data_IF_073806319869
#
_entry.id   IF_073806319869
#
_cell.length_a   1.000
_cell.length_b   1.000
_cell.length_c   1.000
_cell.angle_alpha   90.00
_cell.angle_beta   90.00
_cell.angle_gamma   90.00
#
_symmetry.space_group_name_H-M   'P 1'
#
loop_
_entity.id
_entity.type
_entity.pdbx_description
1 polymer ?
#
# COMPACT_ATOMS: atom_id res chain seq x y z
N UNK A 1 6.80 -13.55 0.50
CA UNK A 1 7.54 -13.86 -1.09
C UNK A 1 8.49 -13.31 -0.44
N UNK A 2 9.70 -13.93 -0.57
CA UNK A 2 10.88 -13.13 0.24
C UNK A 2 11.63 -12.30 -0.90
N UNK A 3 10.81 -10.95 -1.55
CA UNK A 3 11.62 -10.33 -2.27
C UNK A 3 13.64 -10.42 -2.06
N UNK A 4 13.91 -10.21 -0.81
CA UNK A 4 15.39 -10.59 -0.30
C UNK A 4 16.09 -12.46 -1.01
N UNK A 5 15.29 -13.03 -1.46
CA UNK A 5 15.67 -14.18 -1.50
C UNK A 5 16.05 -14.58 -2.83
N UNK A 6 15.12 -13.72 -3.63
CA UNK A 6 14.90 -13.38 -4.95
C UNK A 6 15.99 -12.47 -5.35
N UNK A 7 16.01 -11.46 -4.82
CA UNK A 7 17.49 -10.09 -5.18
C UNK A 7 18.80 -10.92 -4.89
N UNK A 8 18.87 -12.33 -3.57
CA UNK A 8 20.17 -12.97 -3.94
C UNK A 8 20.19 -13.99 -4.32
N UNK A 9 19.11 -14.55 -5.26
CA UNK A 9 19.19 -15.40 -6.12
C UNK A 9 19.99 -14.98 -7.42
N UNK A 10 19.53 -13.72 -7.99
CA UNK A 10 19.99 -12.86 -8.90
C UNK A 10 20.95 -12.20 -8.97
N UNK A 11 21.19 -11.69 -7.46
CA UNK A 11 23.00 -11.51 -7.27
C UNK A 11 24.02 -12.90 -7.54
N UNK A 12 23.36 -13.61 -7.12
CA UNK A 12 24.48 -15.06 -7.18
C UNK A 12 24.56 -15.40 -8.91
N UNK A 13 23.22 -15.24 -9.52
CA UNK A 13 23.47 -15.66 -11.22
C UNK A 13 24.12 -14.71 -11.82
N UNK A 14 24.39 -13.39 -11.49
CA UNK A 14 25.10 -11.92 -11.92
C UNK A 14 26.70 -12.43 -11.58
N UNK A 15 27.06 -13.30 -10.34
CA UNK A 15 28.26 -13.07 -9.95
C UNK A 15 29.04 -13.88 -10.82
N UNK A 16 30.57 -13.38 -10.83
CA UNK A 16 31.51 -13.99 -11.62
C UNK A 16 31.37 -14.07 -12.81
N UNK A 17 30.97 -12.82 -13.67
CA UNK A 17 30.29 -12.24 -14.66
C UNK A 17 29.24 -12.99 -15.82
N UNK A 18 28.83 -13.90 -15.19
CA UNK A 18 27.47 -14.78 -15.18
C UNK A 18 27.79 -16.01 -15.16
N UNK A 19 28.49 -16.42 -15.39
CA UNK A 19 29.35 -17.78 -15.71
C UNK A 19 28.14 -19.13 -15.23
N UNK A 20 27.30 -18.83 -14.09
CA UNK A 20 26.39 -19.34 -13.67
C UNK A 20 25.15 -19.63 -14.47
N UNK A 21 24.76 -18.14 -14.92
CA UNK A 21 23.39 -17.98 -16.11
C UNK A 21 24.10 -18.55 -17.30
N UNK A 22 25.57 -18.35 -17.83
CA UNK A 22 25.63 -19.17 -18.96
C UNK A 22 24.63 -20.87 -18.91
N UNK A 23 25.39 -21.27 -17.83
CA UNK A 23 25.02 -22.92 -17.58
C UNK A 23 23.69 -23.25 -17.43
N UNK A 24 23.02 -22.19 -16.71
CA UNK A 24 21.89 -22.47 -15.89
C UNK A 24 20.72 -22.43 -17.33
N UNK A 25 19.69 -23.04 -17.37
CA UNK A 25 18.84 -23.56 -18.16
C UNK A 25 17.38 -23.18 -16.90
N UNK A 26 16.39 -22.50 -17.51
CA UNK A 26 14.70 -22.76 -16.80
C UNK A 26 15.05 -21.51 -15.78
N UNK A 27 15.85 -20.46 -15.84
CA UNK A 27 15.94 -19.34 -14.96
C UNK A 27 14.70 -18.76 -15.05
N UNK A 28 14.41 -18.31 -16.14
CA UNK A 28 13.24 -17.35 -16.95
C UNK A 28 12.02 -18.31 -15.92
N UNK A 29 11.72 -19.46 -16.46
CA UNK A 29 10.32 -20.08 -16.35
C UNK A 29 10.54 -19.98 -14.38
N UNK A 30 11.65 -20.21 -13.91
CA UNK A 30 11.36 -20.03 -12.28
C UNK A 30 11.09 -18.73 -11.81
N UNK A 31 11.72 -17.50 -12.33
CA UNK A 31 11.30 -16.35 -12.30
C UNK A 31 9.72 -15.62 -12.47
N UNK A 32 9.52 -16.58 -13.94
CA UNK A 32 8.21 -15.97 -14.35
C UNK A 32 7.23 -16.71 -13.31
N UNK A 33 7.51 -18.28 -12.89
CA UNK A 33 6.46 -18.42 -12.25
C UNK A 33 6.06 -18.01 -10.12
N UNK A 34 7.27 -17.26 -10.00
CA UNK A 34 7.17 -16.72 -8.94
C UNK A 34 6.68 -15.59 -9.00
N UNK A 35 6.97 -14.60 -10.07
CA UNK A 35 6.84 -13.45 -10.18
C UNK A 35 5.39 -13.15 -10.95
N UNK A 36 4.69 -14.10 -11.73
CA UNK A 36 3.36 -14.14 -12.15
C UNK A 36 2.33 -13.04 -11.93
N UNK A 37 2.05 -12.89 -10.56
CA UNK A 37 1.00 -12.87 -9.94
C UNK A 37 1.34 -10.89 -9.32
N UNK A 38 2.26 -10.69 -9.41
CA UNK A 38 3.09 -9.59 -8.93
C UNK A 38 3.92 -8.31 -10.01
N UNK A 39 4.53 -9.12 -10.67
CA UNK A 39 5.39 -8.53 -11.91
C UNK A 39 4.80 -8.23 -12.63
N UNK A 40 4.60 -6.57 -13.56
CA UNK A 40 4.01 -6.05 -15.03
C UNK A 40 4.12 -6.56 -16.30
N UNK A 41 3.12 -6.86 -16.97
CA UNK A 41 2.98 -8.20 -17.89
C UNK A 41 4.16 -7.94 -18.91
N UNK A 42 5.09 -6.57 -18.98
CA UNK A 42 6.20 -6.28 -20.13
C UNK A 42 7.65 -7.72 -19.43
N UNK A 43 7.75 -7.53 -17.56
CA UNK A 43 8.81 -8.14 -17.11
C UNK A 43 8.48 -10.16 -17.24
N UNK A 44 7.04 -10.26 -17.23
CA UNK A 44 6.88 -11.39 -17.50
C UNK A 44 7.18 -11.94 -18.87
N UNK A 45 6.91 -11.11 -19.79
CA UNK A 45 7.36 -11.60 -21.32
C UNK A 45 8.52 -11.80 -21.81
N UNK A 46 9.51 -10.53 -20.78
CA UNK A 46 10.88 -10.89 -20.77
C UNK A 46 11.61 -11.86 -20.31
N UNK A 47 11.25 -12.38 -19.32
CA UNK A 47 11.34 -13.51 -18.24
C UNK A 47 11.00 -15.21 -19.12
N UNK A 48 10.04 -14.72 -20.21
CA UNK A 48 9.47 -16.33 -21.13
C UNK A 48 10.96 -16.58 -22.15
N UNK A 49 11.35 -15.25 -22.27
CA UNK A 49 12.36 -15.63 -23.66
C UNK A 49 13.80 -15.40 -23.05
N UNK A 50 13.95 -15.10 -21.56
CA UNK A 50 15.44 -15.13 -20.95
C UNK A 50 16.20 -16.45 -21.83
N UNK A 51 15.98 -17.66 -21.59
CA UNK A 51 16.84 -18.66 -21.90
C UNK A 51 17.02 -18.53 -22.87
N UNK A 52 16.48 -17.93 -24.02
CA UNK A 52 17.07 -18.31 -25.71
C UNK A 52 17.65 -16.69 -26.15
N UNK A 53 18.14 -15.91 -25.02
CA UNK A 53 18.55 -14.66 -25.55
C UNK A 53 20.37 -15.20 -25.09
N UNK A 54 21.20 -14.15 -26.05
CA UNK A 54 22.65 -13.97 -25.61
C UNK A 54 23.02 -13.94 -24.09
N UNK A 55 23.91 -14.09 -23.70
CA UNK A 55 24.34 -14.03 -22.08
C UNK A 55 24.01 -12.50 -21.60
N UNK A 56 24.58 -11.54 -22.48
CA UNK A 56 24.42 -10.09 -22.25
C UNK A 56 22.96 -9.66 -22.06
N UNK A 57 21.95 -10.21 -23.18
CA UNK A 57 20.47 -9.38 -22.85
C UNK A 57 19.77 -10.18 -21.96
N UNK A 58 20.28 -11.94 -20.82
CA UNK A 58 19.92 -12.40 -20.07
C UNK A 58 20.26 -10.86 -18.84
N UNK A 59 21.56 -10.91 -18.84
CA UNK A 59 22.40 -10.32 -17.70
C UNK A 59 20.95 -8.66 -17.66
N UNK A 60 20.96 -7.79 -18.45
CA UNK A 60 20.46 -6.45 -18.97
C UNK A 60 18.82 -6.97 -18.22
N UNK A 61 18.55 -7.76 -18.14
CA UNK A 61 16.95 -8.49 -18.38
C UNK A 61 17.12 -9.12 -16.82
N UNK A 62 17.52 -9.31 -15.61
CA UNK A 62 18.40 -9.67 -14.76
C UNK A 62 18.18 -8.57 -13.61
N UNK A 63 18.86 -7.57 -14.37
CA UNK A 63 19.15 -6.33 -13.52
C UNK A 63 17.85 -5.61 -13.33
N UNK A 64 17.11 -5.34 -14.29
CA UNK A 64 15.66 -4.78 -14.70
C UNK A 64 14.95 -5.31 -13.60
N UNK A 65 14.82 -6.72 -13.98
CA UNK A 65 14.07 -7.84 -12.64
C UNK A 65 14.27 -7.28 -11.33
N UNK A 66 15.72 -6.95 -10.80
CA UNK A 66 16.24 -7.05 -9.69
C UNK A 66 16.05 -5.30 -9.23
N UNK A 67 15.39 -4.99 -10.47
CA UNK A 67 15.59 -2.84 -9.94
C UNK A 67 13.84 -2.93 -9.50
N UNK A 68 13.23 -3.84 -10.33
CA UNK A 68 11.71 -3.58 -9.95
C UNK A 68 11.44 -4.39 -8.28
N UNK A 69 12.03 -5.59 -8.24
CA UNK A 69 12.29 -6.04 -6.89
C UNK A 69 12.45 -5.22 -5.54
N UNK A 70 13.46 -4.28 -5.88
CA UNK A 70 13.92 -3.39 -4.97
C UNK A 70 13.30 -2.08 -4.75
N UNK A 71 12.15 -1.16 -5.87
CA UNK A 71 11.30 -0.80 -5.85
C UNK A 71 10.16 -1.21 -5.43
N UNK A 72 9.81 -2.19 -5.06
CA UNK A 72 8.52 -2.69 -4.51
C UNK A 72 9.19 -3.02 -3.18
N UNK A 73 10.37 -3.52 -2.67
CA UNK A 73 11.01 -3.69 -1.52
C UNK A 73 10.38 -2.16 -0.83
N UNK A 74 10.91 -1.23 -1.28
CA UNK A 74 10.78 0.79 -1.32
C UNK A 74 9.49 0.55 -0.78
N UNK A 75 8.83 0.79 -1.74
CA UNK A 75 7.03 0.58 -1.61
C UNK A 75 6.57 0.10 -0.71
N UNK A 76 7.23 -0.84 -0.11
CA UNK A 76 6.58 -1.90 1.11
C UNK A 76 6.79 -1.23 2.10
N UNK A 77 8.18 -0.46 2.07
CA UNK A 77 8.90 0.24 3.56
C UNK A 77 8.02 1.58 3.36
N UNK A 78 8.16 2.31 2.25
CA UNK A 78 6.95 3.84 2.57
C UNK A 78 5.90 3.47 2.46
N UNK A 79 4.68 1.93 2.57
CA UNK A 79 3.29 2.28 2.62
C UNK A 79 2.78 2.81 4.04
N UNK A 80 3.45 3.03 4.78
CA UNK A 80 3.12 3.93 6.09
C UNK A 80 2.99 5.57 5.84
N UNK A 81 2.26 5.70 4.64
CA UNK A 81 2.18 7.03 4.04
C UNK A 81 1.49 7.64 5.14
N UNK A 82 0.21 7.48 6.02
CA UNK A 82 -0.15 8.14 7.25
C UNK A 82 0.62 8.42 8.24
N UNK A 83 1.26 9.87 8.37
CA UNK A 83 2.00 9.82 9.67
C UNK A 83 1.23 8.83 10.84
N UNK A 84 2.04 8.33 11.69
CA UNK A 84 1.69 7.69 12.48
C UNK A 84 1.37 8.30 13.86
N UNK A 85 0.53 8.93 13.65
CA UNK A 85 -0.02 9.46 15.23
C UNK A 85 -0.04 8.98 16.35
N UNK A 86 0.61 9.62 16.82
CA UNK A 86 0.86 9.29 18.47
C UNK A 86 -0.35 8.81 18.85
N UNK A 87 -0.49 7.79 19.23
CA UNK A 87 -2.28 6.82 19.41
C UNK A 87 -2.52 7.76 21.02
N UNK A 88 -3.62 8.51 21.14
CA UNK A 88 -4.04 8.74 22.75
C UNK A 88 -4.21 7.56 23.52
N UNK A 89 -4.33 7.51 24.65
CA UNK A 89 -4.67 6.54 25.78
C UNK A 89 -6.16 6.48 25.38
N UNK A 90 -6.51 4.60 25.24
CA UNK A 90 -8.14 4.50 25.21
C UNK A 90 -8.78 5.38 26.22
N UNK A 91 -8.72 5.20 27.41
CA UNK A 91 -9.10 6.15 28.80
C UNK A 91 -9.88 7.63 28.52
N UNK A 92 -9.22 8.06 27.39
CA UNK A 92 -9.81 9.49 26.64
C UNK A 92 -11.15 8.91 26.07
N UNK A 93 -11.15 8.29 25.26
CA UNK A 93 -12.88 7.85 24.91
C UNK A 93 -14.04 7.70 25.85
N UNK A 94 -13.48 7.46 27.08
CA UNK A 94 -14.20 7.26 28.18
C UNK A 94 -14.75 8.25 29.11
N UNK A 95 -14.34 9.56 28.65
CA UNK A 95 -14.20 11.03 29.75
C UNK A 95 -15.60 11.00 29.20
N UNK A 96 -16.19 11.68 30.06
CA UNK A 96 -17.38 12.26 29.65
C UNK A 96 -17.45 13.35 28.63
N UNK A 97 -18.96 13.59 28.37
CA UNK A 97 -18.93 14.96 26.98
C UNK A 97 -18.84 16.35 27.39
N UNK A 98 -18.52 16.67 28.83
CA UNK A 98 -18.51 17.53 29.97
C UNK A 98 -16.92 18.22 29.42
N UNK A 99 -16.02 17.43 29.47
CA UNK A 99 -14.73 17.69 29.58
C UNK A 99 -14.46 18.13 27.99
N UNK A 100 -14.73 18.43 27.15
CA UNK A 100 -15.00 18.75 25.66
C UNK A 100 -15.17 20.05 25.37
N UNK A 101 -13.71 20.37 25.57
CA UNK A 101 -13.49 21.92 25.21
C UNK A 101 -14.25 22.54 24.20
N UNK A 102 -14.51 21.85 23.04
CA UNK A 102 -14.52 22.44 22.01
C UNK A 102 -16.49 22.45 21.98
N UNK A 103 -17.44 22.09 22.87
CA UNK A 103 -18.61 21.74 22.78
C UNK A 103 -19.15 22.85 23.23
N UNK A 104 -20.04 23.59 22.85
CA UNK A 104 -21.03 24.94 23.50
C UNK A 104 -21.97 24.25 24.67
N UNK A 105 -22.23 24.85 25.59
CA UNK A 105 -23.00 24.15 26.65
C UNK A 105 -24.24 23.98 26.01
N UNK A 106 -24.62 24.57 25.42
CA UNK A 106 -26.21 23.95 24.30
C UNK A 106 -25.88 22.48 24.04
N UNK A 107 -25.05 22.35 22.90
CA UNK A 107 -24.12 21.58 22.35
C UNK A 107 -24.11 20.06 23.73
N UNK A 108 -23.13 20.39 24.13
CA UNK A 108 -23.44 19.59 25.23
C UNK A 108 -24.56 19.39 25.94
N UNK A 109 -25.44 19.75 26.46
CA UNK A 109 -26.66 19.50 26.18
C UNK A 109 -27.82 18.30 25.50
N UNK A 110 -27.78 19.11 24.71
CA UNK A 110 -28.55 18.47 23.31
C UNK A 110 -27.74 17.22 23.04
N UNK A 111 -26.31 16.75 23.12
CA UNK A 111 -25.98 15.37 23.34
C UNK A 111 -25.86 14.57 24.20
N UNK A 112 -26.08 15.17 25.32
CA UNK A 112 -26.58 14.39 27.30
C UNK A 112 -27.93 14.05 26.74
N UNK A 113 -28.89 14.63 26.03
CA UNK A 113 -30.50 14.68 25.87
C UNK A 113 -30.34 13.59 24.71
N UNK A 114 -29.99 13.12 23.88
CA UNK A 114 -29.44 11.97 22.78
C UNK A 114 -29.02 10.58 23.66
N UNK A 115 -28.64 11.00 24.73
CA UNK A 115 -28.09 9.71 25.44
C UNK A 115 -26.85 9.49 25.32
N UNK A 116 -25.77 10.53 25.03
CA UNK A 116 -24.80 10.75 24.76
C UNK A 116 -23.90 11.19 26.18
N UNK A 117 -22.96 10.39 26.57
CA UNK A 117 -22.45 10.73 27.95
C UNK A 117 -21.08 11.10 27.94
N UNK A 118 -20.24 9.92 27.20
CA UNK A 118 -19.31 9.89 26.60
C UNK A 118 -18.79 10.44 25.53
N UNK A 119 -17.39 10.93 25.20
CA UNK A 119 -16.49 10.78 23.80
C UNK A 119 -16.78 9.41 22.77
N UNK A 120 -16.84 7.78 23.78
CA UNK A 120 -16.85 6.65 23.04
C UNK A 120 -18.63 6.43 22.86
N UNK A 121 -19.60 6.74 23.15
CA UNK A 121 -20.69 7.33 22.69
C UNK A 121 -21.72 7.62 21.41
N UNK A 122 -20.20 9.12 21.50
CA UNK A 122 -20.73 9.91 20.56
C UNK A 122 -19.77 9.49 19.08
N UNK A 123 -18.86 8.68 19.27
CA UNK A 123 -18.18 7.75 18.01
C UNK A 123 -18.62 6.87 17.72
N UNK A 124 -19.44 6.19 18.44
CA UNK A 124 -20.48 5.14 18.06
C UNK A 124 -21.88 5.98 17.33
N UNK A 125 -22.43 7.10 17.54
CA UNK A 125 -23.28 7.70 16.83
C UNK A 125 -23.59 8.18 15.67
N UNK A 126 -24.11 7.65 14.40
CA UNK A 126 -23.85 7.93 13.81
C UNK A 126 -24.66 8.43 12.55
N UNK A 127 -24.18 9.45 11.42
CA UNK A 127 -25.01 9.90 10.97
C UNK A 127 -26.11 9.56 10.21
N UNK A 128 -27.53 9.51 10.30
CA UNK A 128 -28.64 9.06 9.79
C UNK A 128 -28.48 8.92 8.14
N UNK A 129 -28.04 10.13 7.83
CA UNK A 129 -27.70 10.28 6.53
C UNK A 129 -26.60 11.04 6.01
N UNK A 130 -26.11 10.68 4.76
CA UNK A 130 -24.96 12.17 4.91
C UNK A 130 -25.68 12.18 3.06
N UNK A 131 -25.39 14.01 3.75
CA UNK A 131 -26.12 14.71 2.01
C UNK A 131 -24.65 14.89 1.14
N UNK A 132 -24.72 14.72 0.00
CA UNK A 132 -23.83 15.08 -1.03
C UNK A 132 -23.74 16.55 -1.67
N UNK A 133 -23.29 17.30 -0.79
CA UNK A 133 -23.19 18.68 -1.61
C UNK A 133 -22.60 18.81 -2.74
N UNK A 134 -22.00 17.66 -3.74
CA UNK A 134 -21.28 18.33 -4.82
C UNK A 134 -22.16 18.18 -5.91
N UNK A 135 -23.59 17.57 -5.97
CA UNK A 135 -24.45 18.18 -7.10
C UNK A 135 -24.58 19.48 -6.88
N UNK A 136 -25.16 20.12 -6.21
CA UNK A 136 -25.43 21.09 -6.01
C UNK A 136 -25.01 22.44 -7.31
N UNK A 137 -23.50 21.82 -7.27
CA UNK A 137 -23.01 23.51 -8.15
C UNK A 137 -23.11 22.60 -9.82
N UNK A 138 -23.67 21.99 -10.00
CA UNK A 138 -24.20 21.56 -11.72
C UNK A 138 -24.54 22.45 -12.06
N UNK A 139 -26.35 22.40 -11.27
CA UNK A 139 -27.22 23.03 -11.92
C UNK A 139 -27.50 24.66 -11.74
N UNK A 140 -26.96 25.26 -12.96
CA UNK A 140 -27.02 26.49 -13.12
C UNK A 140 -28.05 26.74 -14.01
N UNK A 141 -29.46 27.20 -13.47
CA UNK A 141 -30.80 27.66 -13.68
C UNK A 141 -30.48 29.16 -14.01
N UNK A 142 -30.14 29.53 -15.45
CA UNK A 142 -30.27 30.77 -15.80
C UNK A 142 -31.76 31.42 -15.53
N UNK A 143 -30.94 33.04 -15.07
CA UNK A 143 -31.87 33.76 -14.78
C UNK A 143 -31.90 34.12 -16.34
#
# INVERSE_FOLDING_TARGET
MDTQFLCDFIDNLLANNGLKLKRAIGVGLFLFNKLRNKAPNYILDNLKELDKLSLEKKKAILKEVKKFLEEQKKNLQTKSILPREERKPIDLFFKSIDSVKILSKTEKKTLKALGIETVYDALFYFPEKYEDKRLNNWIKTGD
#
